data_IF_595732295841
#
_entry.id   IF_595732295841
#
_cell.length_a   1.000
_cell.length_b   1.000
_cell.length_c   1.000
_cell.angle_alpha   90.00
_cell.angle_beta   90.00
_cell.angle_gamma   90.00
#
_symmetry.space_group_name_H-M   'P 1'
#
loop_
_entity.id
_entity.type
_entity.pdbx_description
1 polymer ?
#
# COMPACT_ATOMS: atom_id res chain seq x y z
N UNK A 1 -12.99 -5.85 -2.01
CA UNK A 1 -13.83 -5.36 -0.67
C UNK A 1 -13.35 -3.84 -0.41
N UNK A 2 -11.98 -3.65 -0.26
CA UNK A 2 -11.62 -1.91 0.17
C UNK A 2 -12.08 -1.44 -1.28
N UNK A 3 -11.44 -1.91 -3.14
CA UNK A 3 -11.89 -0.78 -3.47
C UNK A 3 -13.90 -0.36 -3.64
N UNK A 4 -14.36 -1.06 -3.46
CA UNK A 4 -15.56 -0.57 -2.92
C UNK A 4 -15.82 0.58 -2.12
N UNK A 5 -15.24 0.18 -0.67
CA UNK A 5 -15.05 1.64 -0.19
C UNK A 5 -14.89 2.49 -0.68
N UNK A 6 -13.61 2.66 -1.71
CA UNK A 6 -12.56 3.91 -1.82
C UNK A 6 -13.83 4.21 -3.08
N UNK A 7 -14.31 3.86 -3.84
CA UNK A 7 -15.39 4.02 -4.91
C UNK A 7 -16.55 4.93 -4.72
N UNK A 8 -16.30 4.27 -3.27
CA UNK A 8 -18.37 5.31 -2.18
C UNK A 8 -17.72 6.35 -1.70
N UNK A 9 -16.61 6.59 -1.18
CA UNK A 9 -16.30 7.27 -0.35
C UNK A 9 -15.43 8.56 -1.49
N UNK A 10 -15.37 8.35 -3.49
CA UNK A 10 -14.67 9.26 -4.25
C UNK A 10 -13.76 9.60 -3.77
N UNK A 11 -12.15 8.79 -3.40
CA UNK A 11 -11.42 8.80 -2.83
C UNK A 11 -10.19 7.89 -3.98
N UNK A 12 -8.81 8.45 -3.95
CA UNK A 12 -7.56 7.37 -4.67
C UNK A 12 -7.32 6.32 -4.15
N UNK A 13 -7.13 5.10 -4.44
CA UNK A 13 -7.21 3.59 -4.36
C UNK A 13 -6.11 3.26 -4.68
N UNK A 14 -5.38 2.78 -4.09
CA UNK A 14 -3.63 1.52 -4.60
C UNK A 14 -4.27 0.06 -3.45
N UNK A 15 -3.11 -0.75 -4.43
CA UNK A 15 -3.34 -2.64 -3.45
C UNK A 15 -1.77 -2.69 -3.72
N UNK A 16 -1.80 -3.15 -2.59
CA UNK A 16 0.20 -3.51 -2.02
C UNK A 16 0.04 -4.80 -2.02
N UNK A 17 1.11 -6.02 -1.90
CA UNK A 17 0.76 -7.06 -1.26
C UNK A 17 2.17 -7.25 -0.41
N UNK A 18 2.05 -7.42 0.86
CA UNK A 18 2.86 -7.37 1.93
C UNK A 18 3.87 -8.22 1.80
N UNK A 19 3.69 -9.71 0.19
CA UNK A 19 5.33 -10.30 0.28
C UNK A 19 5.99 -9.80 -0.10
N UNK A 20 6.04 -8.68 -1.64
CA UNK A 20 6.65 -7.75 -2.06
C UNK A 20 7.75 -7.34 -0.90
N UNK A 21 7.27 -6.31 0.52
CA UNK A 21 7.96 -5.88 1.26
C UNK A 21 9.02 -6.80 2.08
N UNK A 22 9.37 -7.67 1.77
CA UNK A 22 9.89 -8.85 2.70
C UNK A 22 11.58 -9.59 1.88
N UNK A 23 11.63 -9.16 0.84
CA UNK A 23 12.88 -9.27 0.03
C UNK A 23 13.82 -8.65 0.74
N UNK A 24 14.89 -9.14 1.23
CA UNK A 24 15.89 -8.64 2.20
C UNK A 24 17.01 -8.10 1.20
N UNK A 25 16.56 -6.49 1.19
CA UNK A 25 17.53 -5.58 0.43
C UNK A 25 16.55 -3.79 -0.03
N UNK A 26 15.92 -3.96 -0.65
CA UNK A 26 15.36 -2.91 -1.08
C UNK A 26 13.67 -2.71 -0.65
N UNK A 27 13.45 -2.54 0.62
CA UNK A 27 11.93 -2.61 1.39
C UNK A 27 11.17 -0.90 0.76
N UNK A 28 12.34 0.16 0.25
CA UNK A 28 12.06 1.43 -0.67
C UNK A 28 11.06 1.20 -1.42
N UNK A 29 11.84 0.48 -2.60
CA UNK A 29 11.31 0.60 -3.93
C UNK A 29 10.03 0.05 -4.06
N UNK A 30 9.39 -0.93 -3.62
CA UNK A 30 8.02 -1.09 -3.32
C UNK A 30 7.46 -0.50 -2.79
N UNK A 31 7.69 0.53 -1.33
CA UNK A 31 7.18 1.64 -0.70
C UNK A 31 6.45 2.55 -1.81
N UNK A 32 7.58 2.89 -2.13
CA UNK A 32 7.61 4.63 -2.90
C UNK A 32 6.92 4.07 -4.47
N UNK A 33 6.60 2.58 -4.76
CA UNK A 33 6.14 2.39 -6.25
C UNK A 33 4.52 2.29 -5.91
N UNK A 34 3.72 1.90 -4.36
CA UNK A 34 2.51 2.16 -3.73
C UNK A 34 2.02 3.55 -3.76
N UNK A 35 3.28 4.60 -3.21
CA UNK A 35 2.46 5.72 -3.33
C UNK A 35 2.23 6.37 -5.04
N UNK A 36 3.87 5.96 -5.24
CA UNK A 36 3.18 6.60 -7.18
C UNK A 36 2.15 6.14 -7.67
N UNK A 37 1.57 4.41 -7.47
CA UNK A 37 0.31 4.44 -7.91
C UNK A 37 -0.88 5.01 -7.05
N UNK A 38 -0.83 5.44 -6.27
CA UNK A 38 -2.18 6.40 -5.45
C UNK A 38 -2.01 7.68 -5.90
N UNK A 39 -1.03 8.45 -6.53
CA UNK A 39 -0.33 9.55 -6.58
C UNK A 39 -0.93 9.86 -7.93
N UNK A 40 -0.55 8.60 -8.74
CA UNK A 40 -1.33 8.42 -10.34
C UNK A 40 -2.87 8.36 -10.14
N UNK A 41 -3.45 7.51 -9.20
CA UNK A 41 -4.66 6.64 -9.31
C UNK A 41 -5.46 8.25 -8.56
N UNK A 42 -4.88 9.40 -8.00
CA UNK A 42 -5.35 11.08 -7.77
C UNK A 42 -5.33 11.92 -8.71
N UNK A 43 -4.27 11.52 -9.98
CA UNK A 43 -4.35 12.19 -11.15
C UNK A 43 -3.51 13.11 -10.69
N UNK A 44 -1.93 12.89 -9.94
CA UNK A 44 -0.96 13.96 -9.79
C UNK A 44 -1.70 15.03 -8.52
N UNK A 45 -2.58 14.69 -8.16
CA UNK A 45 -2.93 15.83 -7.05
C UNK A 45 -2.94 15.14 -5.62
N UNK A 46 -1.44 15.93 -5.12
CA UNK A 46 -1.22 15.40 -3.47
C UNK A 46 -2.12 15.58 -2.64
N UNK A 47 -2.97 16.55 -2.47
CA UNK A 47 -3.96 16.81 -1.75
C UNK A 47 -5.28 15.79 -1.44
N UNK A 48 -5.57 15.53 -2.90
CA UNK A 48 -6.67 14.09 -3.39
C UNK A 48 -5.82 12.82 -3.13
N UNK A 49 -4.73 12.59 -2.79
CA UNK A 49 -3.88 11.12 -2.44
C UNK A 49 -3.53 11.44 -0.48
N UNK A 50 -3.55 12.18 -0.30
CA UNK A 50 -3.65 12.55 1.01
C UNK A 50 -4.76 12.06 2.05
N UNK A 51 -5.91 12.16 1.02
CA UNK A 51 -7.05 10.99 1.37
C UNK A 51 -7.76 9.87 0.71
N UNK A 52 -6.30 9.48 0.56
CA UNK A 52 -6.35 8.11 -0.24
C UNK A 52 -6.24 6.79 0.62
N UNK A 53 -6.59 5.74 0.02
CA UNK A 53 -7.11 4.62 0.69
C UNK A 53 -5.74 3.46 0.18
N UNK A 54 -5.39 2.76 0.71
CA UNK A 54 -4.11 2.20 0.92
C UNK A 54 -4.62 0.73 1.04
N UNK A 55 -4.75 -0.42 0.55
CA UNK A 55 -4.77 -1.61 0.92
C UNK A 55 -3.57 -2.83 1.43
N UNK A 56 -3.40 -2.83 1.74
CA UNK A 56 -2.03 -4.13 1.84
C UNK A 56 -2.44 -5.60 2.87
N UNK A 57 -2.65 -6.67 1.31
CA UNK A 57 -2.49 -7.75 1.90
C UNK A 57 -1.93 -8.43 1.98
N UNK A 58 -2.03 -9.62 2.94
CA UNK A 58 -1.04 -10.42 3.13
C UNK A 58 -0.03 -10.27 3.82
N UNK A 59 -0.92 -9.55 4.91
CA UNK A 59 0.04 -8.91 6.14
C UNK A 59 0.72 -10.01 7.14
N UNK A 60 0.08 -10.72 7.10
CA UNK A 60 0.57 -11.94 7.94
C UNK A 60 2.02 -12.57 7.43
N UNK A 61 2.13 -12.32 6.79
CA UNK A 61 3.23 -12.84 5.52
C UNK A 61 4.37 -12.27 6.03
N UNK A 62 4.70 -10.77 6.57
CA UNK A 62 5.38 -9.92 7.23
C UNK A 62 5.51 -10.75 8.64
N UNK A 63 4.67 -10.63 9.19
CA UNK A 63 4.58 -10.99 10.87
C UNK A 63 5.67 -12.43 11.34
N UNK A 64 5.70 -13.10 10.43
CA UNK A 64 6.68 -14.76 10.65
C UNK A 64 8.23 -14.29 11.13
N UNK A 65 8.64 -13.12 10.70
CA UNK A 65 9.86 -13.22 10.79
C UNK A 65 10.31 -12.35 11.86
N UNK A 66 9.13 -11.41 12.60
CA UNK A 66 9.23 -10.56 14.01
C UNK A 66 9.59 -11.63 15.35
N UNK A 67 9.16 -12.93 14.64
CA UNK A 67 9.37 -13.88 16.24
C UNK A 67 10.49 -14.30 16.19
N UNK A 68 11.71 -13.74 15.52
CA UNK A 68 13.37 -14.43 15.56
C UNK A 68 13.67 -13.40 16.43
N UNK A 69 13.27 -12.41 17.25
CA UNK A 69 14.02 -11.37 18.41
C UNK A 69 13.71 -12.03 19.70
N UNK A 70 13.15 -13.65 19.66
CA UNK A 70 12.81 -13.44 21.65
C UNK A 70 13.80 -14.28 22.34
#
# INVERSE_FOLDING_TARGET
MAETLARMLNVPFAIADATALTEAGYVGEDVENILLKLIQAADLDVKKAEMGIIYIDEIDKVSRKAKILQ
#
